data_IF_087952342108
#
_entry.id   IF_087952342108
#
_cell.length_a   1.000
_cell.length_b   1.000
_cell.length_c   1.000
_cell.angle_alpha   90.00
_cell.angle_beta   90.00
_cell.angle_gamma   90.00
#
_symmetry.space_group_name_H-M   'P 1'
#
loop_
_entity.id
_entity.type
_entity.pdbx_description
1 polymer ?
#
# COMPACT_ATOMS: atom_id res chain seq x y z
N UNK A 1 -27.91 9.21 -19.69
CA UNK A 1 -27.24 9.50 -18.40
C UNK A 1 -25.68 9.65 -18.71
N UNK A 2 -24.92 10.74 -18.20
CA UNK A 2 -23.17 10.66 -18.16
C UNK A 2 -23.23 10.28 -16.14
N UNK A 3 -22.37 8.90 -16.38
CA UNK A 3 -22.57 8.32 -14.81
C UNK A 3 -21.48 9.51 -14.34
N UNK A 4 -21.91 9.72 -12.77
CA UNK A 4 -21.20 10.74 -12.09
C UNK A 4 -20.86 9.70 -10.82
N UNK A 5 -19.74 9.18 -11.13
CA UNK A 5 -18.63 8.66 -10.15
C UNK A 5 -17.86 9.67 -9.37
N UNK A 6 -17.82 9.72 -7.91
CA UNK A 6 -17.03 11.19 -7.24
C UNK A 6 -16.14 9.64 -6.04
N UNK A 7 -15.12 10.50 -5.87
CA UNK A 7 -14.64 9.94 -4.65
C UNK A 7 -13.95 10.66 -3.60
N UNK A 8 -14.48 10.37 -2.12
CA UNK A 8 -14.21 11.89 -1.30
C UNK A 8 -14.06 11.11 0.04
N UNK A 9 -13.36 11.84 0.80
CA UNK A 9 -13.60 11.59 2.47
C UNK A 9 -15.13 11.28 2.70
N UNK A 10 -14.89 10.31 3.74
CA UNK A 10 -16.01 10.17 4.53
C UNK A 10 -16.58 11.04 5.16
N UNK A 11 -17.89 11.44 5.35
CA UNK A 11 -18.35 12.00 5.91
C UNK A 11 -19.95 11.28 6.64
N UNK A 12 -20.14 12.29 7.63
CA UNK A 12 -20.91 12.05 8.94
C UNK A 12 -22.23 10.84 8.35
N UNK A 13 -22.97 11.53 7.16
CA UNK A 13 -23.96 11.08 6.49
C UNK A 13 -23.45 9.16 6.05
N UNK A 14 -22.38 9.15 5.83
CA UNK A 14 -21.81 7.60 5.26
C UNK A 14 -21.82 6.70 6.64
N UNK A 15 -21.78 7.32 7.24
CA UNK A 15 -21.92 6.53 8.71
C UNK A 15 -22.43 4.96 8.89
N UNK A 16 -23.72 5.20 7.73
CA UNK A 16 -24.70 3.96 8.20
C UNK A 16 -24.30 3.02 7.62
N UNK A 17 -24.31 3.79 5.83
CA UNK A 17 -23.83 2.72 4.80
C UNK A 17 -22.33 1.92 4.84
N UNK A 18 -21.27 2.92 5.28
CA UNK A 18 -19.94 2.03 5.79
C UNK A 18 -20.12 1.24 7.04
N UNK A 19 -21.13 1.52 7.79
CA UNK A 19 -21.32 0.00 9.15
C UNK A 19 -21.66 -0.97 8.79
N UNK A 20 -23.15 -0.67 7.68
CA UNK A 20 -23.66 -1.73 6.96
C UNK A 20 -22.91 -3.08 6.57
N UNK A 21 -21.96 -1.93 5.58
CA UNK A 21 -21.20 -2.56 4.23
C UNK A 21 -19.85 -3.76 5.60
N UNK A 22 -19.53 -2.88 6.51
CA UNK A 22 -18.42 -3.21 7.38
C UNK A 22 -19.28 -4.32 8.00
N UNK A 23 -20.13 -4.72 8.52
CA UNK A 23 -20.92 -5.77 9.18
C UNK A 23 -21.43 -6.94 8.16
N UNK A 24 -21.24 -6.59 7.02
CA UNK A 24 -21.65 -7.86 6.00
C UNK A 24 -21.11 -8.43 5.63
N UNK A 25 -21.82 -10.11 5.14
CA UNK A 25 -20.95 -11.09 5.02
C UNK A 25 -19.55 -10.86 4.01
N UNK A 26 -19.96 -9.89 2.99
CA UNK A 26 -19.30 -9.29 1.82
C UNK A 26 -18.08 -8.62 2.04
N UNK A 27 -17.73 -8.26 3.40
CA UNK A 27 -16.52 -8.13 3.90
C UNK A 27 -15.19 -9.02 3.57
N UNK A 28 -15.26 -8.69 2.46
CA UNK A 28 -14.07 -10.09 1.71
C UNK A 28 -13.41 -8.98 0.55
N UNK A 29 -11.99 -8.74 1.21
CA UNK A 29 -10.80 -8.52 0.50
C UNK A 29 -9.65 -7.92 0.93
N UNK A 30 -9.79 -7.29 1.50
CA UNK A 30 -8.22 -6.51 2.24
C UNK A 30 -7.98 -7.21 3.54
N UNK A 31 -6.91 -7.94 4.11
CA UNK A 31 -6.06 -7.99 5.14
C UNK A 31 -6.69 -7.74 6.55
N UNK A 32 -7.58 -8.59 6.35
CA UNK A 32 -8.15 -8.99 8.10
C UNK A 32 -8.26 -10.89 7.98
N UNK A 33 -7.05 -10.92 8.75
CA UNK A 33 -7.77 -12.98 9.22
C UNK A 33 -9.20 -12.44 9.96
N UNK A 34 -10.31 -13.36 9.41
CA UNK A 34 -11.70 -13.10 10.14
C UNK A 34 -11.69 -13.30 11.61
N UNK A 35 -10.43 -13.57 12.05
CA UNK A 35 -10.20 -13.71 13.68
C UNK A 35 -9.34 -12.27 14.50
N UNK A 36 -9.20 -11.72 13.18
CA UNK A 36 -8.60 -10.39 14.08
C UNK A 36 -9.54 -8.93 13.36
N UNK A 37 -10.52 -9.31 12.74
CA UNK A 37 -11.61 -8.36 12.39
C UNK A 37 -12.26 -7.44 13.95
N UNK A 38 -11.89 -6.34 13.79
CA UNK A 38 -12.34 -5.12 14.76
C UNK A 38 -13.37 -5.53 15.12
N UNK A 39 -14.67 -5.64 16.54
CA UNK A 39 -15.94 -5.14 17.17
C UNK A 39 -16.21 -4.29 15.84
N UNK A 40 -17.67 -4.03 15.96
CA UNK A 40 -18.79 -3.11 15.51
C UNK A 40 -18.45 -1.53 16.19
N UNK A 41 -18.55 -1.78 17.71
CA UNK A 41 -17.83 -0.60 18.52
C UNK A 41 -16.76 -0.18 18.53
N UNK A 42 -15.92 -0.76 18.06
CA UNK A 42 -14.43 -0.60 17.67
C UNK A 42 -14.17 0.45 16.35
N UNK A 43 -14.40 -0.06 15.76
CA UNK A 43 -14.96 0.15 14.50
C UNK A 43 -15.62 1.63 14.20
N UNK A 44 -16.69 1.74 15.03
CA UNK A 44 -17.53 2.69 14.94
C UNK A 44 -16.76 4.05 15.57
N UNK A 45 -16.04 3.50 16.32
CA UNK A 45 -15.35 4.75 17.90
C UNK A 45 -14.27 5.18 16.29
N UNK A 46 -13.48 4.43 16.13
CA UNK A 46 -12.48 4.70 14.58
C UNK A 46 -12.88 5.76 13.69
N UNK A 47 -14.21 5.46 13.27
CA UNK A 47 -14.80 5.78 12.38
C UNK A 47 -15.24 7.50 12.75
N UNK A 48 -15.61 7.38 13.93
CA UNK A 48 -16.18 9.10 14.57
C UNK A 48 -14.73 9.46 14.58
N UNK A 49 -14.07 9.00 15.03
CA UNK A 49 -12.54 9.82 15.53
C UNK A 49 -11.76 10.72 14.09
N UNK A 50 -11.96 9.81 13.13
CA UNK A 50 -11.45 9.95 11.42
C UNK A 50 -13.20 11.19 11.34
N UNK A 51 -14.04 11.09 11.44
CA UNK A 51 -15.09 12.23 11.03
C UNK A 51 -14.82 13.44 11.56
N UNK A 52 -14.67 13.19 13.04
CA UNK A 52 -14.66 14.37 13.71
C UNK A 52 -12.82 14.76 13.95
N UNK A 53 -11.97 14.22 13.47
CA UNK A 53 -10.56 14.86 13.34
C UNK A 53 -9.82 14.57 14.15
N UNK A 54 -10.19 13.69 15.46
CA UNK A 54 -9.48 13.26 16.18
C UNK A 54 -8.85 12.48 15.85
N UNK A 55 -8.97 11.17 15.29
CA UNK A 55 -7.61 10.46 14.38
C UNK A 55 -7.39 10.85 13.15
N UNK A 56 -6.63 11.44 13.41
CA UNK A 56 -5.28 11.91 11.80
C UNK A 56 -4.54 10.75 11.05
N UNK A 57 -4.45 9.60 12.00
CA UNK A 57 -3.18 9.10 11.34
C UNK A 57 -3.96 8.27 9.82
N UNK A 58 -5.23 8.14 10.71
CA UNK A 58 -6.32 7.31 9.51
C UNK A 58 -7.50 8.04 8.67
N UNK A 59 -7.29 7.90 7.17
CA UNK A 59 -8.58 8.47 6.45
C UNK A 59 -9.23 7.30 5.75
N UNK A 60 -10.78 7.43 5.65
CA UNK A 60 -11.56 6.59 5.37
C UNK A 60 -12.02 7.15 3.75
N UNK A 61 -11.34 7.02 2.90
CA UNK A 61 -11.95 7.40 1.28
C UNK A 61 -13.41 6.55 0.76
N UNK A 62 -14.68 7.20 0.12
CA UNK A 62 -15.64 6.44 0.10
C UNK A 62 -16.04 6.39 -1.86
N UNK A 63 -16.42 5.86 -2.08
CA UNK A 63 -16.50 5.99 -3.91
C UNK A 63 -18.23 5.93 -3.89
N UNK A 64 -18.39 6.63 -4.72
CA UNK A 64 -20.63 6.85 -5.04
C UNK A 64 -20.36 6.48 -6.85
N UNK A 65 -21.59 6.75 -6.83
CA UNK A 65 -21.52 6.38 -8.41
C UNK A 65 -23.61 7.03 -8.47
N UNK A 66 -23.31 8.05 -8.83
CA UNK A 66 -24.85 9.03 -8.73
C UNK A 66 -25.65 8.85 -7.54
N UNK A 67 -24.80 9.54 -6.38
CA UNK A 67 -24.90 9.60 -4.60
C UNK A 67 -25.70 8.28 -3.92
N UNK A 68 -25.23 6.87 -4.94
CA UNK A 68 -25.09 5.97 -3.93
C UNK A 68 -23.59 5.72 -3.70
N UNK A 69 -23.95 5.17 -2.49
CA UNK A 69 -22.57 4.57 -1.84
C UNK A 69 -22.51 3.03 -2.20
N UNK A 70 -20.75 2.82 -3.05
CA UNK A 70 -20.39 2.05 -3.91
C UNK A 70 -19.77 0.98 -2.90
N UNK A 71 -18.85 1.54 -2.22
CA UNK A 71 -17.56 1.30 -1.12
C UNK A 71 -16.61 2.26 -0.49
N UNK A 72 -15.66 1.24 0.24
CA UNK A 72 -14.55 2.16 0.59
C UNK A 72 -13.10 1.57 0.74
N UNK A 73 -12.47 2.73 1.29
CA UNK A 73 -11.33 2.22 1.80
C UNK A 73 -10.48 3.04 2.85
N UNK A 74 -9.66 2.23 3.75
CA UNK A 74 -9.31 2.92 4.54
C UNK A 74 -7.95 3.10 4.86
N UNK A 75 -7.22 3.99 4.90
CA UNK A 75 -5.92 4.01 4.83
C UNK A 75 -5.15 4.28 6.27
N UNK A 76 -4.32 3.90 6.66
CA UNK A 76 -3.25 4.69 7.78
C UNK A 76 -2.15 4.77 7.50
N UNK A 77 -1.18 5.68 8.02
CA UNK A 77 0.14 6.28 7.57
C UNK A 77 0.85 5.87 9.32
N UNK A 78 1.14 4.43 9.09
CA UNK A 78 2.07 4.18 10.34
C UNK A 78 3.91 4.67 10.12
N UNK A 79 3.93 5.45 9.11
CA UNK A 79 5.41 6.01 8.66
C UNK A 79 5.27 7.15 7.88
N UNK A 80 6.42 8.06 7.91
CA UNK A 80 6.66 8.98 6.87
C UNK A 80 6.40 8.72 5.62
N UNK A 81 6.91 7.40 5.30
CA UNK A 81 7.06 7.23 3.54
C UNK A 81 5.92 6.24 3.24
N UNK A 82 5.41 5.84 4.29
CA UNK A 82 4.63 4.35 3.62
C UNK A 82 3.06 4.66 4.18
N UNK A 83 1.83 4.41 2.86
CA UNK A 83 0.52 4.18 3.61
C UNK A 83 0.19 2.76 3.94
N UNK A 84 -0.64 2.51 4.99
CA UNK A 84 -1.35 0.85 4.92
C UNK A 84 -2.62 1.02 4.51
N UNK A 85 -3.26 -0.10 3.70
CA UNK A 85 -4.50 -0.03 3.31
C UNK A 85 -5.45 -1.06 4.35
N UNK A 86 -5.83 -0.96 5.24
CA UNK A 86 -6.12 -1.39 6.02
C UNK A 86 -7.50 -2.63 6.08
N UNK A 87 -8.69 -1.52 5.09
CA UNK A 87 -9.85 -2.30 4.55
C UNK A 87 -9.86 -1.77 3.38
N UNK A 88 -10.31 -2.17 2.29
CA UNK A 88 -10.73 -2.18 0.81
C UNK A 88 -12.14 -2.63 0.35
N UNK A 89 -13.37 -2.00 0.22
CA UNK A 89 -14.09 -3.29 0.60
C UNK A 89 -15.34 -2.52 -0.76
N UNK A 90 -15.99 -2.95 -1.90
CA UNK A 90 -16.81 -2.61 -2.95
C UNK A 90 -17.80 -3.47 -2.60
N UNK A 91 -19.16 -3.12 -2.65
CA UNK A 91 -20.57 -3.91 -2.19
C UNK A 91 -20.19 -5.05 -3.61
N UNK A 92 -20.92 -6.30 -3.07
CA UNK A 92 -20.62 -7.27 -4.07
C UNK A 92 -21.17 -6.80 -5.48
N UNK A 93 -22.60 -6.20 -5.08
CA UNK A 93 -23.70 -6.17 -6.97
C UNK A 93 -22.52 -5.15 -7.40
N UNK A 94 -21.79 -4.58 -6.57
CA UNK A 94 -20.82 -3.13 -7.87
C UNK A 94 -19.98 -4.18 -8.18
N UNK A 95 -19.11 -5.07 -7.35
CA UNK A 95 -17.92 -5.58 -7.78
C UNK A 95 -17.95 -6.08 -9.75
N UNK A 96 -16.58 -6.21 -9.71
CA UNK A 96 -16.15 -5.95 -11.30
C UNK A 96 -16.82 -5.11 -12.37
N UNK A 97 -17.30 -3.94 -12.02
CA UNK A 97 -17.51 -3.44 -12.85
C UNK A 97 -16.71 -1.85 -13.23
N UNK A 98 -15.50 -1.81 -12.33
CA UNK A 98 -14.24 -0.69 -12.66
C UNK A 98 -13.94 -0.29 -11.22
N UNK A 99 -15.14 0.09 -10.32
CA UNK A 99 -14.96 0.68 -8.85
C UNK A 99 -13.98 0.35 -8.13
N UNK A 100 -13.90 -0.70 -7.82
CA UNK A 100 -12.44 -0.95 -7.46
C UNK A 100 -11.35 -0.62 -7.74
N UNK A 101 -11.04 -0.46 -9.21
CA UNK A 101 -9.88 0.11 -9.52
C UNK A 101 -9.61 1.64 -10.07
N UNK A 102 -11.01 1.88 -9.98
CA UNK A 102 -11.34 3.73 -9.69
C UNK A 102 -10.74 4.17 -8.20
N UNK A 103 -11.33 3.45 -7.06
CA UNK A 103 -10.62 4.03 -5.86
C UNK A 103 -9.50 3.25 -5.44
N UNK A 104 -8.74 2.34 -6.32
CA UNK A 104 -7.19 2.13 -5.90
C UNK A 104 -6.17 3.30 -6.67
N UNK A 105 -7.02 3.86 -8.24
CA UNK A 105 -6.23 5.03 -8.79
C UNK A 105 -5.96 5.65 -7.72
N UNK A 106 -7.01 6.45 -6.88
CA UNK A 106 -6.96 7.62 -6.07
C UNK A 106 -6.11 7.31 -5.04
N UNK A 107 -6.24 6.38 -4.15
CA UNK A 107 -4.68 5.77 -3.23
C UNK A 107 -3.72 6.08 -4.39
N UNK A 108 -3.60 6.32 -5.66
CA UNK A 108 -2.16 5.64 -5.56
C UNK A 108 -1.21 7.15 -6.15
N UNK A 109 -2.62 7.88 -6.65
CA UNK A 109 -2.51 9.37 -6.63
C UNK A 109 -1.88 9.88 -5.56
N UNK A 110 -3.10 9.60 -4.45
CA UNK A 110 -2.61 10.08 -2.83
C UNK A 110 -1.44 10.37 -2.48
N UNK A 111 -0.82 8.84 -2.65
CA UNK A 111 0.06 8.16 -1.87
C UNK A 111 1.52 8.59 -2.86
N UNK A 112 1.25 8.78 -4.57
CA UNK A 112 1.93 9.66 -5.03
C UNK A 112 2.50 11.40 -4.12
N UNK A 113 1.54 11.61 -3.69
CA UNK A 113 1.32 13.27 -3.87
C UNK A 113 2.38 13.48 -2.34
N UNK A 114 2.33 12.48 -1.32
CA UNK A 114 3.00 12.07 -0.24
C UNK A 114 4.39 11.48 -0.26
N UNK A 115 4.61 11.39 -1.05
CA UNK A 115 5.80 10.37 -1.24
C UNK A 115 5.69 9.13 -0.66
N UNK A 116 4.82 8.32 -0.86
CA UNK A 116 4.65 7.14 0.29
C UNK A 116 4.62 5.77 -0.43
N UNK A 117 5.19 4.80 -0.26
CA UNK A 117 4.80 3.53 -0.45
C UNK A 117 3.07 2.98 -0.36
N UNK A 118 2.82 2.26 -0.95
CA UNK A 118 1.50 1.68 -0.46
C UNK A 118 1.72 -0.08 -0.22
N UNK A 119 1.05 0.00 1.13
CA UNK A 119 1.50 -1.59 1.56
C UNK A 119 0.13 -1.66 1.80
N UNK A 120 -0.30 -3.17 1.93
CA UNK A 120 -1.18 -4.03 2.33
C UNK A 120 -1.13 -5.58 2.64
N UNK A 121 -2.28 -6.15 3.23
CA UNK A 121 -2.35 -7.62 3.57
C UNK A 121 -3.30 -8.20 2.54
N UNK A 122 -3.25 -8.75 2.00
CA UNK A 122 -3.89 -9.77 1.13
C UNK A 122 -4.77 -10.75 1.75
N UNK A 123 -6.09 -11.48 1.50
CA UNK A 123 -6.59 -12.61 1.34
C UNK A 123 -6.99 -13.21 -0.10
N UNK A 124 -6.22 -14.56 0.22
CA UNK A 124 -6.10 -15.06 -1.34
C UNK A 124 -6.97 -15.24 -2.74
N UNK A 125 -8.14 -14.61 -1.81
CA UNK A 125 -9.09 -14.42 -3.31
C UNK A 125 -8.75 -13.04 -3.98
N UNK A 126 -8.17 -12.16 -2.95
CA UNK A 126 -7.86 -10.82 -3.58
C UNK A 126 -6.58 -10.30 -4.09
N UNK A 127 -5.54 -11.63 -4.35
CA UNK A 127 -4.41 -11.30 -4.85
C UNK A 127 -4.33 -11.00 -5.94
N UNK A 128 -5.26 -11.33 -6.94
CA UNK A 128 -5.21 -11.21 -8.34
C UNK A 128 -5.63 -10.19 -8.49
N UNK A 129 -6.28 -9.37 -8.29
CA UNK A 129 -7.00 -7.69 -8.12
C UNK A 129 -5.94 -7.18 -7.87
N UNK A 130 -4.89 -6.94 -6.60
CA UNK A 130 -3.73 -5.77 -5.90
C UNK A 130 -2.02 -6.81 -7.17
N UNK A 131 -2.25 -7.58 -7.56
CA UNK A 131 -1.11 -8.05 -8.46
C UNK A 131 -1.42 -7.28 -10.05
N UNK A 132 -3.01 -7.35 -10.93
CA UNK A 132 -3.11 -6.36 -11.62
C UNK A 132 -3.14 -4.76 -11.69
N UNK A 133 -3.61 -4.48 -10.46
CA UNK A 133 -3.05 -3.02 -9.63
C UNK A 133 -1.37 -2.75 -9.60
N UNK A 134 -0.36 -3.71 -9.86
CA UNK A 134 0.90 -3.41 -9.90
C UNK A 134 1.50 -3.66 -8.64
N UNK A 135 0.74 -4.28 -7.62
CA UNK A 135 1.42 -4.50 -6.22
C UNK A 135 2.21 -5.73 -6.34
N UNK A 136 2.93 -5.84 -5.64
CA UNK A 136 4.31 -7.06 -5.85
C UNK A 136 3.75 -8.01 -4.36
N UNK A 137 3.75 -8.94 -4.10
CA UNK A 137 3.81 -9.72 -2.89
C UNK A 137 4.94 -9.47 -2.33
N UNK A 138 5.70 -9.57 -1.27
CA UNK A 138 7.01 -8.84 -0.73
C UNK A 138 6.79 -10.67 0.20
N UNK A 139 6.33 -11.00 1.10
CA UNK A 139 6.09 -11.85 2.07
C UNK A 139 4.44 -12.45 2.48
N UNK A 140 4.46 -13.63 2.60
CA UNK A 140 3.31 -14.36 2.57
C UNK A 140 1.80 -13.75 2.17
N UNK A 141 1.04 -12.88 2.75
CA UNK A 141 0.05 -12.08 2.21
C UNK A 141 0.50 -10.75 2.18
N UNK A 142 1.59 -10.10 2.58
CA UNK A 142 2.22 -8.91 2.20
C UNK A 142 2.49 -8.47 1.25
N UNK A 143 1.97 -7.14 0.69
CA UNK A 143 1.70 -6.78 -0.91
C UNK A 143 2.43 -5.17 -0.60
N UNK A 144 3.06 -4.94 -1.52
CA UNK A 144 3.61 -3.55 -1.48
C UNK A 144 3.73 -2.67 -3.26
N UNK A 145 2.84 -1.45 -3.20
CA UNK A 145 3.07 -0.73 -4.57
C UNK A 145 4.35 0.29 -4.20
N UNK A 146 5.40 -0.05 -5.13
CA UNK A 146 6.68 0.88 -4.42
C UNK A 146 6.05 2.38 -4.90
N UNK A 147 6.31 3.67 -4.61
CA UNK A 147 6.30 4.64 -5.05
C UNK A 147 7.30 5.09 -5.86
N UNK A 148 8.54 4.69 -6.25
CA UNK A 148 9.01 4.78 -8.32
C UNK A 148 8.24 4.60 -9.10
N UNK A 149 7.63 2.97 -8.67
CA UNK A 149 6.36 2.48 -9.78
C UNK A 149 5.27 3.48 -10.58
N UNK A 150 4.91 4.10 -9.08
CA UNK A 150 3.81 5.26 -9.39
C UNK A 150 4.12 5.78 -10.58
N UNK A 151 5.76 6.67 -9.62
CA UNK A 151 6.11 8.17 -10.61
C UNK A 151 6.43 7.62 -11.81
N UNK A 152 6.91 6.31 -12.19
CA UNK A 152 7.26 5.71 -13.24
C UNK A 152 6.13 5.67 -14.94
N UNK A 153 4.63 5.39 -13.93
CA UNK A 153 3.74 5.59 -14.71
C UNK A 153 3.21 6.95 -14.80
N UNK A 154 3.29 7.94 -13.98
CA UNK A 154 2.82 8.92 -14.22
C UNK A 154 3.60 9.45 -15.42
N UNK A 155 5.09 9.42 -15.76
CA UNK A 155 5.87 10.33 -16.39
C UNK A 155 5.56 9.29 -17.72
N UNK A 156 5.62 8.20 -17.83
CA UNK A 156 5.28 7.19 -19.14
C UNK A 156 3.92 7.86 -19.85
N UNK A 157 3.07 8.10 -18.79
CA UNK A 157 1.88 8.36 -19.17
C UNK A 157 1.33 10.25 -19.90
N UNK A 158 2.31 10.89 -19.19
CA UNK A 158 2.79 12.53 -19.52
C UNK A 158 3.80 12.69 -20.96
N UNK A 159 4.64 11.71 -21.04
CA UNK A 159 5.93 11.77 -21.72
C UNK A 159 6.07 10.09 -22.97
N UNK A 160 5.49 10.41 -23.99
CA UNK A 160 5.73 9.13 -24.90
C UNK A 160 7.00 8.30 -25.42
N UNK A 161 7.56 10.04 -25.16
CA UNK A 161 9.40 9.35 -25.23
C UNK A 161 10.35 8.87 -24.49
N UNK A 162 9.38 8.58 -23.05
CA UNK A 162 9.87 8.32 -22.06
C UNK A 162 10.31 6.67 -21.79
N UNK A 163 10.06 5.90 -22.99
CA UNK A 163 10.58 4.92 -22.82
C UNK A 163 12.47 4.85 -23.37
N UNK A 164 12.86 5.87 -24.08
CA UNK A 164 14.26 5.90 -24.31
C UNK A 164 14.64 6.18 -22.68
N UNK A 165 14.16 7.18 -22.26
CA UNK A 165 15.03 7.63 -20.66
C UNK A 165 14.64 6.48 -20.41
N UNK A 166 13.96 5.90 -20.15
CA UNK A 166 13.87 4.30 -19.70
C UNK A 166 15.10 3.53 -19.84
N UNK A 167 15.11 3.37 -20.89
CA UNK A 167 16.11 2.10 -21.55
C UNK A 167 17.60 3.23 -20.89
N UNK A 168 18.11 4.53 -20.78
CA UNK A 168 19.10 4.65 -19.95
C UNK A 168 19.24 4.30 -18.98
N UNK A 169 17.96 4.98 -18.33
CA UNK A 169 18.40 4.36 -16.74
C UNK A 169 18.13 2.99 -16.24
N UNK A 170 17.48 2.22 -17.28
CA UNK A 170 17.76 0.81 -16.63
C UNK A 170 19.43 0.31 -16.74
N UNK A 171 19.84 0.59 -17.99
CA UNK A 171 21.38 0.79 -18.19
C UNK A 171 22.39 1.43 -17.23
N UNK A 172 21.90 2.66 -16.67
CA UNK A 172 22.66 2.94 -15.58
C UNK A 172 22.40 2.39 -14.50
N UNK A 173 21.64 1.60 -13.75
CA UNK A 173 20.92 0.87 -12.59
C UNK A 173 21.79 -0.40 -12.65
N UNK A 174 21.86 -1.05 -14.13
CA UNK A 174 22.53 -2.10 -14.57
C UNK A 174 23.90 -2.17 -14.34
N UNK A 175 23.96 -1.05 -14.96
CA UNK A 175 26.04 -0.39 -14.14
C UNK A 175 26.22 0.03 -13.13
N UNK A 176 25.43 0.58 -12.04
CA UNK A 176 25.38 0.53 -10.90
C UNK A 176 25.54 -0.83 -9.68
N UNK A 177 24.56 -1.74 -10.15
CA UNK A 177 24.40 -3.34 -9.75
C UNK A 177 25.44 -4.01 -10.00
N UNK A 178 26.24 -3.84 -11.43
CA UNK A 178 27.19 -5.21 -11.61
C UNK A 178 28.60 -3.92 -10.90
N UNK A 179 28.51 -3.06 -10.66
CA UNK A 179 29.78 -2.17 -10.02
C UNK A 179 29.65 -2.38 -8.60
N UNK A 180 28.52 -2.67 -8.20
CA UNK A 180 28.18 -2.90 -6.35
C UNK A 180 28.39 -4.50 -6.44
N UNK A 181 28.31 -5.31 -7.22
CA UNK A 181 28.34 -6.67 -7.20
C UNK A 181 30.01 -6.69 -7.17
N UNK A 182 30.74 -5.86 -8.31
CA UNK A 182 32.28 -6.10 -8.15
C UNK A 182 33.04 -5.40 -6.73
N UNK A 183 32.32 -4.88 -6.01
CA UNK A 183 32.51 -4.12 -5.01
C UNK A 183 32.41 -5.79 -4.19
N UNK A 184 31.43 -6.09 -4.02
CA UNK A 184 31.33 -7.20 -2.89
C UNK A 184 32.28 -8.41 -2.88
N UNK A 185 32.61 -8.66 -4.37
CA UNK A 185 33.46 -9.76 -4.41
C UNK A 185 35.10 -9.04 -4.73
N UNK A 186 35.56 -8.11 -3.87
CA UNK A 186 36.83 -7.17 -4.09
C UNK A 186 37.43 -7.56 -2.58
N UNK A 187 38.66 -8.02 -2.69
CA UNK A 187 39.46 -7.93 -1.44
C UNK A 187 39.31 -7.35 -0.71
N UNK A 188 39.33 -5.45 -0.55
CA UNK A 188 39.09 -4.74 0.10
C UNK A 188 37.34 -5.27 1.46
N UNK A 189 36.76 -5.77 0.48
CA UNK A 189 34.99 -5.85 1.26
C UNK A 189 35.20 -7.53 2.21
N UNK A 190 35.92 -8.32 1.61
CA UNK A 190 36.38 -9.55 1.83
C UNK A 190 37.04 -9.04 3.60
N UNK A 191 38.02 -8.56 3.37
CA UNK A 191 38.98 -7.60 4.45
C UNK A 191 38.09 -6.93 5.14
N UNK A 192 36.99 -6.08 4.98
CA UNK A 192 36.20 -5.62 5.69
C UNK A 192 34.91 -6.58 6.87
N UNK A 193 34.49 -7.70 5.96
CA UNK A 193 33.57 -8.45 6.21
C UNK A 193 34.56 -9.36 7.06
N UNK A 194 35.85 -9.75 7.48
CA UNK A 194 36.61 -10.75 8.41
C UNK A 194 37.04 -10.05 9.28
N UNK A 195 37.29 -7.74 9.51
CA UNK A 195 37.46 -7.20 10.31
C UNK A 195 35.96 -7.23 11.12
N UNK A 196 35.32 -6.80 10.84
CA UNK A 196 33.43 -6.97 11.01
C UNK A 196 33.22 -8.71 12.11
N UNK A 197 33.44 -9.42 11.34
CA UNK A 197 33.23 -11.04 11.68
C UNK A 197 34.31 -10.99 13.15
N UNK A 198 34.83 -11.03 13.00
CA UNK A 198 36.22 -10.55 13.99
C UNK A 198 35.64 -9.44 15.33
N UNK A 199 34.83 -8.72 15.34
CA UNK A 199 34.53 -7.71 16.32
C UNK A 199 33.60 -8.35 16.89
N UNK A 200 32.62 -8.93 15.45
CA UNK A 200 31.53 -9.82 16.34
C UNK A 200 31.57 -10.31 17.52
N UNK A 201 32.64 -11.58 16.79
CA UNK A 201 32.78 -12.54 17.78
C UNK A 201 33.25 -12.28 18.85
N UNK A 202 34.36 -10.94 18.97
CA UNK A 202 35.10 -10.49 20.12
C UNK A 202 34.23 -10.18 20.80
N UNK A 203 33.10 -9.17 20.83
CA UNK A 203 32.08 -9.06 21.28
C UNK A 203 31.21 -10.33 22.28
N UNK A 204 30.64 -11.30 21.50
CA UNK A 204 30.14 -11.95 21.71
C UNK A 204 30.73 -12.77 23.18
N UNK A 205 32.17 -12.75 22.76
CA UNK A 205 32.82 -13.55 23.83
C UNK A 205 32.77 -12.88 25.13
N UNK A 206 32.99 -11.24 25.32
CA UNK A 206 33.17 -10.69 26.27
C UNK A 206 31.43 -10.47 26.84
N UNK A 207 30.46 -10.74 26.02
CA UNK A 207 29.13 -10.60 26.62
C UNK A 207 29.17 -11.96 27.68
N UNK A 208 30.07 -12.85 27.48
CA UNK A 208 29.67 -14.12 27.97
C UNK A 208 30.11 -14.11 29.34
N UNK A 209 31.05 -13.16 30.33
CA UNK A 209 31.72 -12.73 31.13
C UNK A 209 31.00 -11.42 31.94
N UNK A 210 30.26 -10.68 31.49
CA UNK A 210 28.84 -10.08 32.39
C UNK A 210 27.75 -10.84 32.38
#
# INVERSE_FOLDING_TARGET
MKRKISIRQIQAEDKGNYLKLFNSEDFGCVGINSDLKPSIYEEERILTGVIDGTILSTRILVIEDNNEFIGYASISRPSEHSFHIGQFVIRKDKQRKGYGKLLMNEIKEYALAEDCDIKLECISNATTFFEKQGFTNVFSSSYTYPRKKALLRRKATLFPSYDLIRQEKDEKSAQEIKSFQKFLESPLFKEIMKLWYNIYRYRKEVLKWV
#
